data_IF_750988301301
#
_entry.id   IF_750988301301
#
_cell.length_a   1.000
_cell.length_b   1.000
_cell.length_c   1.000
_cell.angle_alpha   90.00
_cell.angle_beta   90.00
_cell.angle_gamma   90.00
#
_symmetry.space_group_name_H-M   'P 1'
#
loop_
_entity.id
_entity.type
_entity.pdbx_description
1 polymer ?
#
# COMPACT_ATOMS: atom_id res chain seq x y z
N UNK A 1 10.42 -6.53 20.81
CA UNK A 1 10.74 -5.84 19.35
C UNK A 1 9.71 -4.31 19.23
N UNK A 2 10.73 -3.26 19.06
CA UNK A 2 10.32 -1.83 19.32
C UNK A 2 8.98 -1.43 18.36
N UNK A 3 7.71 -1.09 18.86
CA UNK A 3 7.05 -0.62 17.93
C UNK A 3 7.14 0.63 16.94
N UNK A 4 7.98 0.40 16.04
CA UNK A 4 8.46 1.78 14.95
C UNK A 4 6.57 2.77 15.00
N UNK A 5 7.13 3.62 14.90
CA UNK A 5 6.05 4.89 14.55
C UNK A 5 6.86 6.13 14.17
N UNK A 6 6.37 6.39 12.84
CA UNK A 6 7.45 7.50 12.20
C UNK A 6 6.55 8.26 12.24
N UNK A 7 5.89 9.15 12.57
CA UNK A 7 5.01 9.68 12.06
C UNK A 7 4.78 10.90 13.11
N UNK A 8 4.67 12.34 13.24
CA UNK A 8 4.20 13.26 14.42
C UNK A 8 3.43 13.16 14.84
N UNK A 9 2.45 14.16 16.18
CA UNK A 9 1.09 13.87 16.31
C UNK A 9 0.20 14.64 15.76
N UNK A 10 0.70 15.67 15.25
CA UNK A 10 -0.14 16.77 13.82
C UNK A 10 -0.04 15.57 12.59
N UNK A 11 0.62 14.80 11.94
CA UNK A 11 0.97 14.13 11.11
C UNK A 11 -0.11 13.20 11.67
N UNK A 12 -0.37 12.33 12.24
CA UNK A 12 -1.30 11.51 12.83
C UNK A 12 -2.78 11.90 12.41
N UNK A 13 -3.28 13.65 12.67
CA UNK A 13 -4.52 14.23 13.23
C UNK A 13 -4.75 14.45 11.42
N UNK A 14 -3.91 14.81 10.29
CA UNK A 14 -3.87 15.20 8.94
C UNK A 14 -4.04 13.50 8.66
N UNK A 15 -3.72 12.73 8.54
CA UNK A 15 -3.75 10.98 8.13
C UNK A 15 -5.18 10.22 8.72
N UNK A 16 -5.78 11.01 9.75
CA UNK A 16 -6.94 10.54 10.35
C UNK A 16 -7.72 11.28 9.91
N UNK A 17 -8.19 12.57 9.42
CA UNK A 17 -8.85 13.59 9.00
C UNK A 17 -9.40 12.86 7.83
N UNK A 18 -8.12 12.81 6.91
CA UNK A 18 -8.10 12.34 4.85
C UNK A 18 -8.62 11.11 5.15
N UNK A 19 -8.32 9.96 6.27
CA UNK A 19 -8.93 8.62 5.95
C UNK A 19 -10.49 8.50 6.45
N UNK A 20 -11.07 9.21 7.38
CA UNK A 20 -12.02 9.52 7.59
C UNK A 20 -12.86 10.24 6.56
N UNK A 21 -12.40 11.21 6.10
CA UNK A 21 -13.02 12.14 4.91
C UNK A 21 -13.80 10.91 3.81
N UNK A 22 -12.81 10.02 3.26
CA UNK A 22 -13.09 9.08 2.61
C UNK A 22 -13.86 7.86 2.91
N UNK A 23 -13.76 7.17 3.76
CA UNK A 23 -14.15 6.28 4.76
C UNK A 23 -16.00 7.00 4.73
N UNK A 24 -16.26 8.16 4.96
CA UNK A 24 -17.83 8.55 4.71
C UNK A 24 -18.41 8.18 3.65
N UNK A 25 -17.47 7.90 2.37
CA UNK A 25 -17.92 8.44 1.00
C UNK A 25 -18.28 6.68 1.28
N UNK A 26 -18.05 6.32 1.54
CA UNK A 26 -18.50 4.58 1.62
C UNK A 26 -19.57 4.28 2.44
N UNK A 27 -20.44 2.89 2.19
CA UNK A 27 -21.69 2.50 2.43
C UNK A 27 -21.60 2.02 3.60
N UNK A 28 -22.30 1.79 4.88
CA UNK A 28 -22.30 0.86 5.97
C UNK A 28 -21.70 -0.17 6.07
N UNK A 29 -22.05 -0.63 5.01
CA UNK A 29 -21.89 -2.18 4.39
C UNK A 29 -20.20 -2.35 4.06
N UNK A 30 -19.99 -1.51 3.53
CA UNK A 30 -18.69 -1.57 2.80
C UNK A 30 -17.50 -1.21 3.98
N UNK A 31 -17.84 0.02 4.48
CA UNK A 31 -17.50 0.35 5.98
C UNK A 31 -16.55 -1.35 6.84
N UNK A 32 -17.58 -2.52 6.72
CA UNK A 32 -17.56 -3.50 7.71
C UNK A 32 -16.48 -4.71 6.80
N UNK A 33 -16.82 -4.32 5.41
CA UNK A 33 -15.72 -5.64 4.72
C UNK A 33 -14.44 -5.90 5.23
N UNK A 34 -13.68 -7.46 5.34
CA UNK A 34 -12.37 -7.45 5.53
C UNK A 34 -12.08 -7.23 3.96
N UNK A 35 -11.06 -6.31 4.10
CA UNK A 35 -10.48 -6.12 2.51
C UNK A 35 -9.45 -7.81 2.41
N UNK A 36 -9.81 -8.12 1.10
CA UNK A 36 -9.61 -9.49 0.42
C UNK A 36 -10.07 -10.62 1.66
N UNK A 37 -10.83 -11.22 0.59
CA UNK A 37 -11.17 -12.55 0.72
C UNK A 37 -10.84 -13.09 -0.85
N UNK A 38 -9.52 -13.12 -0.78
CA UNK A 38 -8.96 -13.81 -2.21
C UNK A 38 -8.29 -15.02 -1.67
N UNK A 39 -8.49 -16.35 -1.65
CA UNK A 39 -8.42 -17.41 -1.84
C UNK A 39 -7.16 -18.17 -2.02
N UNK A 40 -6.07 -17.41 -2.59
CA UNK A 40 -5.39 -17.31 -3.71
C UNK A 40 -3.50 -16.97 -2.83
N UNK A 41 -3.40 -16.49 -2.41
CA UNK A 41 -1.86 -15.82 -2.25
C UNK A 41 -1.21 -16.29 -0.63
N UNK A 42 -0.08 -16.88 -0.80
CA UNK A 42 0.45 -17.73 0.36
C UNK A 42 0.39 -16.72 1.37
N UNK A 43 0.14 -17.25 2.81
CA UNK A 43 0.05 -17.00 3.92
C UNK A 43 0.39 -15.77 4.85
N UNK A 44 1.58 -15.02 4.01
CA UNK A 44 2.77 -13.46 4.36
C UNK A 44 1.75 -12.31 4.46
N UNK A 45 0.72 -12.58 3.80
CA UNK A 45 0.12 -10.86 3.16
C UNK A 45 -1.63 -10.94 4.52
N UNK A 46 -0.76 -9.97 5.74
CA UNK A 46 -1.88 -10.16 6.87
C UNK A 46 -3.20 -9.15 5.96
N UNK A 47 -4.46 -10.19 6.29
CA UNK A 47 -5.88 -9.45 5.99
C UNK A 47 -6.20 -8.13 6.58
N UNK A 48 -5.35 -6.87 6.06
CA UNK A 48 -5.60 -5.63 6.53
C UNK A 48 -6.86 -5.28 6.25
N UNK A 49 -8.13 -5.23 7.22
CA UNK A 49 -9.15 -5.12 6.99
C UNK A 49 -9.36 -3.30 7.41
N UNK A 50 -10.23 -3.14 6.58
CA UNK A 50 -10.43 -1.33 6.87
C UNK A 50 -10.26 -0.71 8.15
N UNK A 51 -10.60 -1.33 9.35
CA UNK A 51 -10.05 -0.91 10.75
C UNK A 51 -8.74 -1.25 11.01
N UNK A 52 -8.42 -2.13 10.47
CA UNK A 52 -6.62 -2.79 10.87
C UNK A 52 -5.63 -1.34 10.08
N UNK A 53 -6.17 -0.56 9.00
CA UNK A 53 -5.52 -0.04 8.11
C UNK A 53 -4.81 1.31 9.07
N UNK A 54 -5.79 1.71 9.01
CA UNK A 54 -5.41 3.36 10.34
C UNK A 54 -4.38 3.25 11.43
N UNK A 55 -4.43 2.54 11.79
CA UNK A 55 -3.10 2.31 12.82
C UNK A 55 -1.67 2.08 12.62
N UNK A 56 -1.52 1.39 11.01
CA UNK A 56 -0.46 1.48 10.34
C UNK A 56 -0.62 2.76 9.69
N UNK A 57 -1.26 3.02 8.94
CA UNK A 57 -1.25 4.66 8.15
C UNK A 57 -0.67 6.11 9.43
N UNK A 58 -1.32 5.73 10.85
CA UNK A 58 -1.10 6.37 11.67
C UNK A 58 0.48 6.57 12.15
N UNK A 59 0.94 5.40 11.69
CA UNK A 59 2.57 5.18 11.94
C UNK A 59 3.49 5.52 10.62
N UNK A 60 2.96 6.12 9.79
CA UNK A 60 4.00 6.21 8.68
C UNK A 60 3.60 5.31 7.42
N UNK A 61 3.21 4.16 7.50
CA UNK A 61 3.39 2.59 6.78
C UNK A 61 2.12 2.13 6.19
N UNK A 62 1.83 2.46 4.73
CA UNK A 62 1.34 1.83 4.23
C UNK A 62 1.01 0.78 3.34
N UNK A 63 0.13 -0.03 2.69
CA UNK A 63 0.11 -1.19 2.04
C UNK A 63 -0.42 -0.59 0.40
N UNK A 64 -0.17 -0.98 -0.66
CA UNK A 64 -0.94 -1.44 -1.88
C UNK A 64 -0.86 -2.57 -2.69
N UNK A 65 -2.07 -2.96 -3.20
CA UNK A 65 -2.24 -3.80 -3.88
C UNK A 65 -3.65 -4.14 -4.58
N UNK A 66 -3.60 -5.03 -5.56
CA UNK A 66 -4.80 -4.80 -6.33
C UNK A 66 -6.05 -5.32 -5.74
N UNK A 67 -5.79 -5.81 -4.43
CA UNK A 67 -7.23 -6.40 -3.59
C UNK A 67 -7.77 -5.52 -2.49
N UNK A 68 -7.38 -4.40 -2.52
CA UNK A 68 -7.69 -3.11 -2.24
C UNK A 68 -8.88 -2.62 -3.04
N UNK A 69 -9.69 -1.86 -2.11
CA UNK A 69 -11.24 -1.30 -2.38
C UNK A 69 -10.49 0.20 -3.59
N UNK A 70 -10.89 0.36 -4.34
CA UNK A 70 -10.06 1.40 -5.21
C UNK A 70 -10.20 2.93 -4.48
N UNK A 71 -11.25 3.29 -3.44
CA UNK A 71 -11.01 4.36 -2.69
C UNK A 71 -10.12 4.26 -1.68
N UNK A 72 -9.42 2.89 -1.21
CA UNK A 72 -8.01 3.17 -0.56
C UNK A 72 -6.97 3.04 -1.12
N UNK A 73 -7.32 2.86 -2.66
CA UNK A 73 -5.56 2.82 -3.25
C UNK A 73 -5.97 4.33 -3.46
N UNK A 74 -6.67 5.11 -3.59
CA UNK A 74 -7.00 6.65 -4.26
C UNK A 74 -6.23 7.73 -2.75
N UNK A 75 -6.49 6.97 -1.49
CA UNK A 75 -5.98 7.37 -0.18
C UNK A 75 -4.80 7.10 0.44
N UNK A 76 -4.54 5.96 0.03
CA UNK A 76 -2.82 5.83 0.40
C UNK A 76 -1.95 6.07 -0.75
N UNK A 77 -2.21 6.96 -2.06
CA UNK A 77 -1.71 7.67 -2.94
C UNK A 77 -1.62 8.62 -2.60
N UNK A 78 -2.65 9.33 -1.72
CA UNK A 78 -2.60 10.85 -1.70
C UNK A 78 -1.65 10.89 -0.13
N UNK A 79 -2.10 9.97 0.70
CA UNK A 79 -0.63 10.02 2.00
C UNK A 79 0.43 9.91 1.62
N UNK A 80 0.75 9.21 0.77
CA UNK A 80 2.35 9.01 -0.07
C UNK A 80 3.17 9.82 -0.72
N UNK A 81 2.45 11.11 -0.96
CA UNK A 81 2.60 11.73 -1.31
C UNK A 81 3.41 12.88 -0.31
N UNK A 82 3.73 12.37 0.96
CA UNK A 82 4.35 13.73 2.01
C UNK A 82 3.84 12.70 3.93
N UNK A 83 3.23 11.58 4.14
CA UNK A 83 2.58 11.89 4.84
C UNK A 83 2.88 9.91 5.48
N UNK A 84 2.62 9.41 4.53
CA UNK A 84 3.85 7.82 4.90
C UNK A 84 5.16 7.89 4.26
N UNK A 85 5.71 6.80 5.26
CA UNK A 85 7.21 7.00 5.16
C UNK A 85 7.67 5.52 4.66
N UNK A 86 7.03 4.76 4.36
CA UNK A 86 7.34 3.64 3.82
C UNK A 86 5.76 2.78 3.46
N UNK A 87 6.03 2.64 2.02
CA UNK A 87 4.65 1.76 1.31
C UNK A 87 5.43 0.73 0.87
N UNK A 88 4.76 -0.56 1.30
CA UNK A 88 4.40 -2.21 1.03
C UNK A 88 3.83 -1.92 -0.60
N UNK A 89 4.15 -2.76 -1.68
CA UNK A 89 3.59 -2.46 -2.86
C UNK A 89 3.59 -3.48 -3.49
N UNK A 90 2.67 -4.13 -4.25
CA UNK A 90 2.42 -4.94 -5.65
C UNK A 90 3.23 -4.34 -6.51
N UNK A 91 3.58 -5.20 -7.45
CA UNK A 91 3.84 -4.36 -8.90
C UNK A 91 3.24 -3.74 -9.61
N UNK A 92 1.86 -3.67 -9.75
CA UNK A 92 0.85 -3.07 -10.15
C UNK A 92 1.05 -1.93 -9.55
N UNK A 93 1.80 -1.66 -8.68
CA UNK A 93 1.63 -0.11 -8.41
C UNK A 93 2.84 0.53 -9.55
N UNK A 94 3.44 0.03 -10.30
CA UNK A 94 4.70 0.83 -11.12
C UNK A 94 3.82 0.84 -12.53
N UNK A 95 2.42 0.32 -12.64
CA UNK A 95 2.26 0.48 -14.22
C UNK A 95 1.30 1.58 -14.21
N UNK A 96 0.72 2.15 -13.31
CA UNK A 96 0.09 3.61 -13.81
C UNK A 96 -0.05 5.00 -13.17
N UNK A 97 1.52 4.67 -11.79
CA UNK A 97 1.44 5.79 -11.12
C UNK A 97 2.74 6.35 -10.99
N UNK A 98 2.73 7.99 -11.44
CA UNK A 98 3.67 8.87 -10.81
C UNK A 98 3.81 8.97 -9.38
N UNK A 99 4.28 7.68 -8.29
CA UNK A 99 4.59 7.88 -7.48
C UNK A 99 6.02 7.63 -6.71
N UNK A 100 6.64 8.89 -7.26
CA UNK A 100 8.38 9.07 -6.71
C UNK A 100 8.42 8.86 -5.58
N UNK A 101 9.48 7.81 -5.08
CA UNK A 101 9.74 7.99 -4.06
C UNK A 101 11.65 7.88 -3.81
N UNK A 102 12.08 8.14 -2.67
CA UNK A 102 13.33 7.95 -2.64
C UNK A 102 14.35 6.65 -2.49
N UNK A 103 13.50 5.79 -2.51
CA UNK A 103 14.20 4.64 -2.46
C UNK A 103 12.96 3.56 -3.17
N UNK A 104 13.47 2.54 -3.85
CA UNK A 104 12.86 1.62 -4.09
C UNK A 104 13.25 0.44 -3.73
N UNK A 105 12.83 -0.31 -3.15
CA UNK A 105 13.48 -2.13 -2.76
C UNK A 105 12.78 -2.90 -3.12
N UNK A 106 13.14 -3.51 -3.81
CA UNK A 106 12.56 -4.99 -4.47
C UNK A 106 12.69 -6.18 -3.07
N UNK A 107 11.87 -6.53 -2.96
CA UNK A 107 12.10 -7.96 -1.88
C UNK A 107 12.27 -9.30 -2.55
N UNK A 108 11.50 -9.54 -3.42
CA UNK A 108 12.47 -10.78 -4.41
C UNK A 108 12.49 -9.90 -5.74
N UNK A 109 13.31 -11.00 -6.54
CA UNK A 109 13.38 -10.61 -7.80
C UNK A 109 13.30 -11.95 -8.71
N UNK A 110 12.08 -12.86 -8.25
CA UNK A 110 11.61 -13.72 -8.74
C UNK A 110 10.36 -13.78 -8.36
N UNK A 111 9.09 -13.93 -9.52
CA UNK A 111 7.85 -13.94 -9.12
C UNK A 111 6.79 -14.91 -9.95
N UNK A 112 5.93 -15.21 -9.31
CA UNK A 112 4.79 -16.22 -9.79
C UNK A 112 4.12 -15.61 -10.95
N UNK A 113 4.06 -15.80 -12.36
CA UNK A 113 3.53 -15.65 -13.14
C UNK A 113 2.11 -16.02 -13.14
N UNK A 114 1.53 -17.31 -12.70
CA UNK A 114 -0.07 -17.74 -12.70
C UNK A 114 0.82 -18.98 -13.50
N UNK A 115 1.96 -19.86 -13.36
CA UNK A 115 2.17 -21.18 -13.73
C UNK A 115 3.24 -21.49 -12.80
N UNK A 116 4.73 -20.40 -13.00
CA UNK A 116 5.89 -20.93 -11.85
C UNK A 116 6.26 -19.27 -12.12
N UNK A 117 7.59 -19.75 -10.71
CA UNK A 117 8.23 -18.67 -10.54
C UNK A 117 9.44 -18.37 -11.76
N UNK A 118 9.90 -17.47 -12.28
CA UNK A 118 10.64 -16.44 -13.12
C UNK A 118 11.29 -15.71 -12.18
N UNK A 119 12.22 -15.24 -13.31
CA UNK A 119 12.79 -13.55 -13.05
C UNK A 119 12.08 -12.61 -13.49
N UNK A 120 12.22 -11.57 -12.87
CA UNK A 120 11.63 -10.52 -13.42
C UNK A 120 12.26 -10.04 -14.72
N UNK A 121 11.31 -9.57 -15.68
CA UNK A 121 12.05 -8.84 -17.00
C UNK A 121 12.52 -7.67 -16.61
N UNK A 122 13.52 -7.09 -17.83
CA UNK A 122 14.03 -6.02 -17.71
C UNK A 122 13.32 -5.09 -17.67
N UNK A 123 12.33 -5.36 -18.31
CA UNK A 123 11.13 -4.03 -18.37
C UNK A 123 10.28 -3.81 -17.29
N UNK A 124 10.26 -5.12 -16.52
CA UNK A 124 9.83 -4.93 -15.28
C UNK A 124 10.28 -4.16 -13.60
N UNK A 125 12.17 -4.77 -13.97
CA UNK A 125 12.48 -3.97 -13.20
C UNK A 125 12.67 -2.75 -13.38
N UNK A 126 13.03 -1.93 -14.57
CA UNK A 126 13.36 -0.74 -15.09
C UNK A 126 11.83 0.29 -14.52
N UNK A 127 10.73 -0.39 -15.17
CA UNK A 127 9.27 0.04 -14.27
C UNK A 127 9.51 0.29 -12.46
N UNK A 128 9.46 -0.64 -11.94
CA UNK A 128 9.68 -0.07 -10.77
C UNK A 128 10.68 -0.06 -9.83
N UNK A 129 11.72 0.18 -10.67
CA UNK A 129 13.55 0.87 -10.03
C UNK A 129 13.09 2.49 -10.77
N UNK A 130 12.43 2.40 -11.83
CA UNK A 130 12.28 3.89 -12.24
C UNK A 130 11.35 4.69 -11.20
N UNK A 131 10.95 4.22 -10.24
CA UNK A 131 9.51 5.18 -9.27
C UNK A 131 10.61 5.80 -8.18
N UNK A 132 12.25 5.35 -8.23
CA UNK A 132 13.38 5.84 -7.44
C UNK A 132 13.91 7.46 -7.64
N UNK A 133 14.24 7.82 -7.23
CA UNK A 133 15.46 9.35 -7.08
C UNK A 133 14.58 10.82 -6.81
N UNK A 134 13.59 11.03 -6.28
CA UNK A 134 12.87 12.44 -5.55
C UNK A 134 12.92 12.30 -4.10
#
# INVERSE_FOLDING_TARGET
MAKMDLTVDDEKVNIESIFWSAMDMLSDDDKKLPQARYHFFPKACMLVCVSNMLPLLKRGIGVHHSGLLPILKEVIEILFQGLLKFLFATETLSIGLNIPAKTVVLTNVHKFDGDKFRWISSGEYIQMSGGAGR
#
